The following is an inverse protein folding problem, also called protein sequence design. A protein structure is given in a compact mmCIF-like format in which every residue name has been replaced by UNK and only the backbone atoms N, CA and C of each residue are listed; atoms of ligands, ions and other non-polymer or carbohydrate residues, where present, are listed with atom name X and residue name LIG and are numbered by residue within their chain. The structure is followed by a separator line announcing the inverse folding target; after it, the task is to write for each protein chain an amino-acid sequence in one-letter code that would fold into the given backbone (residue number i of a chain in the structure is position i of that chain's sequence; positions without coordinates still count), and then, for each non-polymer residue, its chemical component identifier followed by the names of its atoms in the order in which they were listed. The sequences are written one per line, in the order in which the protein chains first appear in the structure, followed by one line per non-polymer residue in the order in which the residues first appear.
data_IF_091329142361
#
_entry.id   IF_091329142361
#
_cell.length_a   1.000
_cell.length_b   1.000
_cell.length_c   1.000
_cell.angle_alpha   90.00
_cell.angle_beta   90.00
_cell.angle_gamma   90.00
#
_symmetry.space_group_name_H-M   'P 1'
#
loop_
_entity.id
_entity.type
_entity.pdbx_description
1 polymer ?
#
# COMPACT_ATOMS: atom_id res chain seq x y z
N UNK A 1 7.53 -11.33 28.83
CA UNK A 1 7.94 -12.77 29.28
C UNK A 1 9.59 -12.26 29.97
N UNK A 2 9.16 -12.85 31.63
CA UNK A 2 10.73 -12.39 32.30
C UNK A 2 11.88 -13.70 31.98
N UNK A 3 13.15 -13.50 32.19
CA UNK A 3 14.06 -14.36 31.44
C UNK A 3 14.36 -15.47 32.83
N UNK A 4 13.70 -14.87 33.57
CA UNK A 4 14.89 -15.46 35.13
C UNK A 4 13.37 -16.56 35.30
N UNK A 5 12.24 -16.71 35.05
CA UNK A 5 11.28 -17.40 34.77
C UNK A 5 10.81 -18.30 33.67
N UNK A 6 10.47 -17.31 32.71
CA UNK A 6 9.42 -17.66 31.87
C UNK A 6 10.35 -18.86 30.52
N UNK A 7 10.99 -17.81 30.47
CA UNK A 7 12.34 -18.47 29.41
C UNK A 7 12.68 -20.17 29.85
N UNK A 8 13.11 -20.01 31.13
CA UNK A 8 13.59 -21.14 31.82
C UNK A 8 12.80 -22.55 32.15
N UNK A 9 11.69 -21.88 32.33
CA UNK A 9 10.42 -23.01 32.45
C UNK A 9 9.95 -23.66 30.96
N UNK A 10 10.18 -22.64 30.24
CA UNK A 10 9.34 -23.05 28.75
C UNK A 10 10.82 -23.83 28.00
N UNK A 11 12.06 -23.97 28.35
CA UNK A 11 12.77 -24.28 28.11
C UNK A 11 13.43 -26.04 28.96
N UNK A 12 12.77 -25.98 30.24
CA UNK A 12 12.85 -27.70 31.02
C UNK A 12 11.64 -27.80 30.26
N UNK A 13 10.54 -27.43 30.05
CA UNK A 13 9.45 -27.79 29.25
C UNK A 13 9.89 -28.54 27.95
N UNK A 14 10.81 -27.75 27.40
CA UNK A 14 10.88 -28.23 25.69
C UNK A 14 11.64 -29.13 25.70
N UNK A 15 12.88 -29.34 26.81
CA UNK A 15 13.80 -30.65 26.72
C UNK A 15 12.30 -32.17 26.74
N UNK A 16 11.81 -31.73 27.93
CA UNK A 16 11.03 -33.03 28.33
C UNK A 16 10.10 -33.38 27.09
N UNK A 17 9.71 -32.66 26.42
CA UNK A 17 8.85 -33.04 25.28
C UNK A 17 9.57 -33.32 24.24
N UNK A 18 11.22 -32.93 23.91
CA UNK A 18 11.67 -33.87 23.26
C UNK A 18 12.36 -35.43 23.34
N UNK A 19 12.40 -35.28 24.71
CA UNK A 19 12.54 -36.88 25.52
C UNK A 19 11.28 -37.37 25.10
N UNK A 20 9.91 -37.14 24.57
CA UNK A 20 8.70 -37.75 24.17
C UNK A 20 8.60 -37.19 23.00
N UNK A 21 9.91 -37.19 21.88
CA UNK A 21 9.93 -36.85 20.66
C UNK A 21 9.01 -35.76 20.34
N UNK A 22 8.33 -34.47 20.69
CA UNK A 22 7.84 -33.31 20.69
C UNK A 22 9.16 -32.84 20.62
N UNK A 23 8.23 -31.12 19.24
CA UNK A 23 9.24 -30.20 18.79
C UNK A 23 8.38 -29.13 19.42
N UNK A 24 8.72 -28.36 20.57
CA UNK A 24 8.52 -26.81 20.65
C UNK A 24 7.95 -25.57 19.51
N UNK A 25 7.48 -25.35 19.15
CA UNK A 25 7.23 -24.04 18.15
C UNK A 25 8.24 -22.74 18.79
N UNK A 26 8.25 -22.14 19.44
CA UNK A 26 8.71 -21.13 20.32
C UNK A 26 8.05 -20.08 21.19
N UNK A 27 8.30 -19.44 21.24
CA UNK A 27 7.94 -18.30 22.74
C UNK A 27 7.34 -16.97 22.35
N UNK A 28 6.74 -16.51 22.98
CA UNK A 28 5.58 -15.37 22.55
C UNK A 28 6.48 -14.19 24.09
N UNK A 29 7.14 -12.71 23.04
CA UNK A 29 7.45 -11.88 24.33
C UNK A 29 6.50 -10.67 24.21
N UNK A 30 5.99 -9.77 25.16
CA UNK A 30 4.78 -8.78 24.86
C UNK A 30 4.81 -7.65 26.07
N UNK A 31 6.01 -8.00 26.56
CA UNK A 31 6.04 -6.69 26.96
C UNK A 31 7.71 -6.57 27.79
N UNK A 32 8.40 -5.23 28.27
CA UNK A 32 9.97 -5.29 28.44
C UNK A 32 10.75 -4.22 27.26
N UNK A 33 12.00 -4.65 27.24
CA UNK A 33 12.78 -4.37 26.07
C UNK A 33 12.86 -5.48 25.14
N UNK A 34 12.11 -5.35 23.75
CA UNK A 34 11.58 -6.96 23.09
C UNK A 34 12.94 -7.30 22.42
N UNK A 35 13.72 -5.94 22.00
CA UNK A 35 15.23 -5.91 21.20
C UNK A 35 15.97 -6.84 21.92
N UNK A 36 16.28 -6.66 23.40
CA UNK A 36 17.17 -7.11 24.54
C UNK A 36 16.63 -8.48 24.70
N UNK A 37 15.42 -8.83 25.01
CA UNK A 37 14.52 -9.65 25.52
C UNK A 37 15.04 -10.82 24.09
N UNK A 38 14.19 -10.55 23.20
CA UNK A 38 15.30 -11.74 21.93
C UNK A 38 16.16 -11.66 21.58
N UNK A 39 17.31 -11.12 21.92
CA UNK A 39 18.57 -11.61 21.64
C UNK A 39 19.29 -12.49 22.99
N UNK A 40 18.55 -12.24 24.14
CA UNK A 40 18.62 -13.37 25.20
C UNK A 40 17.95 -14.61 25.16
N UNK A 41 16.78 -14.59 24.74
CA UNK A 41 15.81 -15.93 24.54
C UNK A 41 16.62 -16.66 23.34
N UNK A 42 17.55 -16.05 22.29
CA UNK A 42 18.18 -16.79 20.98
C UNK A 42 19.31 -17.09 21.70
N UNK A 43 20.06 -16.41 22.56
CA UNK A 43 21.42 -16.92 23.46
C UNK A 43 21.28 -18.11 23.94
N UNK A 44 20.28 -18.41 24.55
CA UNK A 44 19.54 -19.72 25.34
C UNK A 44 19.45 -20.85 24.39
N UNK A 45 18.67 -20.29 23.93
CA UNK A 45 18.05 -21.30 22.85
C UNK A 45 19.80 -22.08 22.47
N UNK A 46 20.63 -21.11 21.51
CA UNK A 46 21.88 -21.44 20.95
C UNK A 46 23.01 -22.31 22.40
N UNK A 47 22.95 -21.78 23.23
CA UNK A 47 23.31 -22.78 24.34
C UNK A 47 22.75 -24.31 24.90
N UNK A 48 21.64 -24.16 24.43
CA UNK A 48 20.79 -25.69 24.68
C UNK A 48 20.85 -26.31 23.48
N UNK A 49 21.07 -26.13 22.71
CA UNK A 49 21.17 -26.70 21.07
C UNK A 49 22.34 -27.25 21.27
N UNK A 50 23.47 -26.43 21.82
CA UNK A 50 24.94 -26.96 21.45
C UNK A 50 24.89 -27.82 23.08
N UNK A 51 24.35 -27.56 24.18
CA UNK A 51 24.53 -28.05 25.39
C UNK A 51 24.09 -29.61 25.38
N UNK A 52 23.10 -30.25 24.57
CA UNK A 52 22.28 -31.13 24.87
C UNK A 52 22.33 -31.82 22.89
N UNK A 53 22.64 -31.40 22.59
CA UNK A 53 22.80 -31.75 20.99
C UNK A 53 21.55 -32.19 20.24
N UNK A 54 20.81 -30.83 20.54
CA UNK A 54 19.25 -30.97 19.87
C UNK A 54 19.60 -29.48 19.10
N UNK A 55 19.50 -29.69 17.61
CA UNK A 55 20.34 -28.68 16.94
C UNK A 55 18.45 -27.85 16.12
N UNK A 56 17.90 -28.28 16.33
CA UNK A 56 16.45 -27.11 15.87
C UNK A 56 15.96 -26.94 17.25
N UNK A 57 16.66 -27.04 18.59
CA UNK A 57 16.40 -25.73 19.81
C UNK A 57 16.98 -24.11 19.57
N UNK A 58 17.57 -24.12 18.88
CA UNK A 58 18.41 -23.01 18.31
C UNK A 58 17.91 -22.04 17.12
N UNK A 59 16.92 -22.57 16.70
CA UNK A 59 15.67 -22.47 15.21
C UNK A 59 14.47 -21.76 15.76
N UNK A 60 14.19 -22.07 17.40
CA UNK A 60 12.78 -21.87 17.89
C UNK A 60 12.27 -20.27 17.87
N UNK A 61 11.04 -20.17 17.31
CA UNK A 61 10.49 -19.47 16.79
C UNK A 61 10.21 -18.00 18.47
N UNK A 62 10.91 -16.93 17.76
CA UNK A 62 10.57 -15.92 18.47
C UNK A 62 9.58 -14.80 18.26
N UNK A 63 8.13 -14.52 18.69
CA UNK A 63 7.21 -14.11 18.36
C UNK A 63 7.43 -12.51 19.13
N UNK A 64 7.33 -11.47 18.58
CA UNK A 64 6.68 -10.54 19.42
C UNK A 64 5.55 -9.77 19.81
N UNK A 65 4.80 -9.04 20.44
CA UNK A 65 3.37 -8.75 20.05
C UNK A 65 3.10 -7.64 20.93
N UNK A 66 3.36 -6.19 21.27
CA UNK A 66 3.22 -5.21 22.44
C UNK A 66 3.20 -3.58 21.27
N UNK A 67 1.77 -3.17 21.38
CA UNK A 67 2.03 -1.84 20.59
C UNK A 67 3.20 -1.59 19.38
N UNK A 68 3.32 -2.87 18.45
CA UNK A 68 4.25 -2.73 17.64
C UNK A 68 3.60 -1.93 16.65
N UNK A 69 4.31 -0.84 15.68
CA UNK A 69 4.00 0.34 14.78
C UNK A 69 5.04 -0.43 13.74
N UNK A 70 5.50 0.73 12.53
CA UNK A 70 6.10 0.52 11.41
C UNK A 70 7.98 1.49 12.50
N UNK A 71 7.15 2.19 12.86
CA UNK A 71 8.83 3.02 13.82
C UNK A 71 9.72 2.15 14.28
N UNK A 72 8.69 1.37 15.40
CA UNK A 72 8.81 0.46 16.13
C UNK A 72 9.71 -0.75 15.54
N UNK A 73 9.09 -0.91 14.68
CA UNK A 73 9.93 -2.30 13.73
C UNK A 73 11.02 -1.74 13.40
N UNK A 74 11.19 -0.67 12.49
CA UNK A 74 12.42 0.29 12.13
C UNK A 74 13.51 0.10 13.56
N UNK A 75 13.29 0.20 13.89
CA UNK A 75 14.17 0.65 15.50
C UNK A 75 14.47 -0.63 16.22
N UNK A 76 13.63 -1.36 16.14
CA UNK A 76 14.05 -2.77 16.27
C UNK A 76 15.01 -3.48 15.52
N UNK A 77 15.21 -3.55 14.00
CA UNK A 77 15.92 -3.57 12.85
C UNK A 77 17.53 -3.22 12.79
N UNK A 78 16.99 -1.99 13.41
CA UNK A 78 18.85 -1.01 13.49
C UNK A 78 19.10 -1.86 14.96
N UNK A 79 18.56 -2.00 15.72
CA UNK A 79 19.70 -3.09 17.23
C UNK A 79 19.38 -4.45 16.86
N UNK A 80 19.04 -4.80 15.66
CA UNK A 80 19.79 -6.42 15.34
C UNK A 80 19.22 -7.30 16.02
N UNK A 81 17.50 -6.95 16.41
CA UNK A 81 16.58 -7.85 16.99
C UNK A 81 17.25 -9.62 16.77
N UNK A 82 16.20 -10.19 17.60
CA UNK A 82 16.53 -11.93 16.73
C UNK A 82 14.63 -12.27 16.79
N UNK A 83 13.70 -11.50 16.63
CA UNK A 83 12.05 -11.92 16.40
C UNK A 83 12.21 -12.19 15.10
N UNK A 84 11.41 -13.53 14.99
CA UNK A 84 11.10 -14.12 13.70
C UNK A 84 9.18 -13.70 13.38
N UNK A 85 8.35 -13.62 14.04
CA UNK A 85 7.35 -12.90 13.79
C UNK A 85 7.09 -11.63 14.50
N UNK A 86 6.06 -10.58 13.93
CA UNK A 86 5.19 -9.89 14.69
C UNK A 86 3.88 -10.11 14.74
N UNK A 87 3.21 -10.03 16.05
CA UNK A 87 1.87 -9.92 15.88
C UNK A 87 1.41 -8.24 16.40
N UNK A 88 0.74 -7.78 15.09
CA UNK A 88 0.45 -6.42 15.56
C UNK A 88 -1.13 -6.36 15.04
N UNK A 89 -1.32 -5.93 16.25
CA UNK A 89 -3.02 -5.29 16.52
C UNK A 89 -3.49 -4.20 16.55
N UNK A 90 -3.74 -2.87 17.51
CA UNK A 90 -4.39 -2.00 17.53
C UNK A 90 -4.07 -1.06 16.08
N UNK A 91 -2.37 -0.44 16.24
CA UNK A 91 -1.98 -0.08 15.39
C UNK A 91 -2.40 -0.42 13.06
N UNK A 92 -2.40 -1.55 13.43
CA UNK A 92 -2.90 -2.17 12.24
C UNK A 92 -4.05 -1.84 11.82
N UNK A 93 -4.96 -2.44 12.59
CA UNK A 93 -6.39 -2.50 12.74
C UNK A 93 -6.98 -1.22 12.72
N UNK A 94 -7.13 -0.42 13.11
CA UNK A 94 -7.45 1.00 13.44
C UNK A 94 -6.82 1.97 12.62
N UNK A 95 -5.75 1.31 11.88
CA UNK A 95 -5.43 2.73 10.87
C UNK A 95 -4.32 3.64 11.88
N UNK A 96 -4.10 3.60 13.05
CA UNK A 96 -4.27 5.22 14.39
C UNK A 96 -3.56 6.31 13.95
N UNK A 97 -2.90 5.98 13.31
CA UNK A 97 -2.09 7.49 12.35
C UNK A 97 -2.64 8.01 11.64
N UNK A 98 -3.61 7.13 10.45
CA UNK A 98 -4.68 7.65 9.47
C UNK A 98 -6.21 6.48 9.70
N UNK A 99 -6.98 7.11 10.50
CA UNK A 99 -8.26 6.05 10.34
C UNK A 99 -8.92 6.44 9.37
N UNK A 100 -9.02 7.28 8.57
CA UNK A 100 -9.53 7.23 7.74
C UNK A 100 -8.94 7.68 5.94
N UNK A 101 -9.44 7.18 5.20
CA UNK A 101 -9.00 7.26 3.65
C UNK A 101 -9.67 8.85 2.84
N UNK A 102 -10.43 8.69 3.40
CA UNK A 102 -11.27 10.43 2.79
C UNK A 102 -11.96 10.03 1.40
N UNK A 103 -12.09 8.77 1.09
CA UNK A 103 -13.12 8.25 -0.02
C UNK A 103 -14.25 9.30 -0.50
N UNK A 104 -14.24 9.76 -1.15
CA UNK A 104 -15.97 10.58 -1.49
C UNK A 104 -17.02 9.86 -3.06
N UNK A 105 -17.59 10.35 -2.97
CA UNK A 105 -18.71 10.16 -3.99
C UNK A 105 -18.98 10.98 -4.53
N UNK A 106 -19.15 11.31 -6.21
CA UNK A 106 -19.54 12.52 -6.88
C UNK A 106 -19.88 11.80 -8.00
N UNK A 107 -21.14 12.95 -8.23
CA UNK A 107 -21.90 12.75 -9.60
C UNK A 107 -20.68 13.62 -10.86
N UNK A 108 -20.58 12.79 -11.61
CA UNK A 108 -19.94 13.90 -12.93
C UNK A 108 -20.58 13.58 -13.82
N UNK A 109 -21.86 12.89 -14.47
CA UNK A 109 -22.77 13.08 -15.57
C UNK A 109 -23.88 12.44 -15.10
N UNK A 110 -24.84 13.67 -15.87
CA UNK A 110 -26.25 12.92 -16.06
C UNK A 110 -27.04 12.93 -17.11
N UNK A 111 -27.32 12.49 -17.49
CA UNK A 111 -28.02 12.40 -18.65
C UNK A 111 -27.02 12.46 -19.58
N UNK A 112 -25.57 12.00 -20.09
CA UNK A 112 -24.59 12.94 -20.77
C UNK A 112 -24.55 14.37 -20.49
N UNK A 113 -24.92 14.92 -19.31
CA UNK A 113 -24.38 16.50 -19.26
C UNK A 113 -23.73 16.31 -18.14
N UNK A 114 -22.46 16.68 -18.46
CA UNK A 114 -20.89 16.57 -17.33
C UNK A 114 -21.60 17.40 -15.81
N UNK A 115 -21.53 16.85 -14.88
CA UNK A 115 -21.19 18.01 -13.94
C UNK A 115 -20.05 17.87 -13.03
N UNK A 116 -19.94 19.20 -12.65
CA UNK A 116 -18.41 19.42 -12.17
C UNK A 116 -19.00 20.54 -10.59
N UNK A 117 -18.55 20.17 -9.54
CA UNK A 117 -18.97 20.98 -8.37
C UNK A 117 -17.33 21.89 -8.19
N UNK A 118 -17.57 22.87 -8.33
CA UNK A 118 -16.71 23.79 -7.58
C UNK A 118 -16.55 24.57 -6.46
N UNK A 119 -15.50 24.61 -5.92
CA UNK A 119 -15.05 24.91 -4.33
C UNK A 119 -14.12 25.90 -4.58
N UNK A 120 -14.08 26.87 -3.39
CA UNK A 120 -12.66 27.59 -3.35
C UNK A 120 -11.77 27.05 -3.33
N UNK A 121 -11.66 25.77 -2.53
CA UNK A 121 -10.45 25.04 -2.64
C UNK A 121 -10.41 24.06 -3.72
N UNK A 122 -9.31 24.76 -4.91
CA UNK A 122 -8.83 23.83 -5.84
C UNK A 122 -8.88 22.18 -5.48
N UNK A 123 -8.24 21.70 -4.86
CA UNK A 123 -8.11 20.43 -4.24
C UNK A 123 -9.65 19.60 -4.15
N UNK A 124 -10.62 20.10 -3.74
CA UNK A 124 -11.99 20.28 -4.05
C UNK A 124 -13.13 20.31 -5.00
N UNK A 125 -12.09 20.81 -5.78
CA UNK A 125 -13.18 20.51 -7.66
C UNK A 125 -12.87 19.41 -8.07
N UNK A 126 -14.47 18.96 -8.57
CA UNK A 126 -14.48 17.61 -9.21
C UNK A 126 -13.87 17.12 -10.22
N UNK A 127 -13.31 16.10 -10.87
CA UNK A 127 -13.29 16.19 -12.59
C UNK A 127 -14.27 15.90 -13.45
N UNK A 128 -14.91 16.49 -14.69
CA UNK A 128 -16.62 16.53 -14.65
C UNK A 128 -16.53 15.17 -15.48
N UNK A 129 -17.51 14.76 -15.78
CA UNK A 129 -17.81 14.05 -17.36
C UNK A 129 -17.20 11.93 -16.87
N UNK A 130 -17.90 11.17 -17.54
CA UNK A 130 -17.17 9.77 -17.39
C UNK A 130 -15.64 9.82 -17.92
N UNK A 131 -15.33 9.02 -17.55
CA UNK A 131 -13.67 8.86 -17.39
C UNK A 131 -13.29 7.24 -17.17
N UNK A 132 -12.13 7.05 -18.16
CA UNK A 132 -11.34 6.25 -17.68
C UNK A 132 -10.30 6.27 -17.34
N UNK A 133 -9.65 5.29 -16.34
CA UNK A 133 -8.36 5.64 -16.34
C UNK A 133 -7.51 4.47 -16.29
N UNK A 134 -5.96 4.64 -16.72
CA UNK A 134 -5.10 4.33 -17.68
C UNK A 134 -3.66 4.52 -16.81
N UNK A 135 -2.73 3.00 -16.65
CA UNK A 135 -1.63 2.96 -16.06
C UNK A 135 -0.96 3.32 -17.15
N UNK A 136 0.48 3.99 -17.44
CA UNK A 136 1.27 3.95 -17.78
C UNK A 136 2.61 3.61 -17.83
N UNK A 137 3.61 2.37 -18.01
CA UNK A 137 4.65 1.98 -18.15
C UNK A 137 5.49 2.43 -18.88
N UNK A 138 7.27 2.45 -18.51
CA UNK A 138 8.05 2.52 -18.64
C UNK A 138 8.59 1.86 -19.72
N UNK A 139 9.78 1.04 -20.15
CA UNK A 139 10.47 0.29 -20.73
C UNK A 139 11.25 -1.03 -20.05
N UNK A 140 11.59 -0.12 -18.70
CA UNK A 140 11.60 -0.75 -17.22
C UNK A 140 10.88 -1.88 -16.61
N UNK A 141 9.58 -1.41 -17.30
CA UNK A 141 8.39 -1.81 -16.89
C UNK A 141 8.18 -1.32 -15.38
N UNK A 142 8.53 0.14 -14.98
CA UNK A 142 8.01 0.84 -14.00
C UNK A 142 6.82 1.43 -14.37
N UNK A 143 5.97 1.78 -13.28
CA UNK A 143 4.42 2.73 -13.18
C UNK A 143 5.10 3.87 -13.24
N UNK A 144 4.57 4.59 -14.43
CA UNK A 144 5.39 6.07 -14.63
C UNK A 144 4.06 7.08 -14.34
N UNK A 145 3.08 6.99 -14.23
CA UNK A 145 1.46 7.74 -14.26
C UNK A 145 0.68 7.14 -14.41
N UNK A 146 -0.51 7.53 -14.01
CA UNK A 146 -1.87 7.09 -14.02
C UNK A 146 -2.42 8.30 -14.82
N UNK A 147 -3.27 7.70 -15.90
CA UNK A 147 -3.88 9.23 -16.73
C UNK A 147 -5.05 8.53 -16.86
N UNK A 148 -5.92 9.73 -16.66
CA UNK A 148 -7.66 9.90 -16.77
C UNK A 148 -7.89 10.14 -18.49
N UNK A 149 -8.56 9.75 -18.71
CA UNK A 149 -9.05 9.96 -20.20
C UNK A 149 -10.74 10.25 -20.21
N UNK A 150 -11.44 10.76 -21.27
CA UNK A 150 -12.46 10.62 -20.99
C UNK A 150 -12.46 9.48 -21.84
N UNK A 151 -14.16 8.62 -21.72
CA UNK A 151 -14.34 7.63 -21.66
C UNK A 151 -14.90 7.56 -24.05
N UNK A 152 -14.98 8.79 -24.57
CA UNK A 152 -15.34 8.99 -25.34
C UNK A 152 -13.87 9.18 -26.47
N UNK A 153 -12.84 9.60 -25.54
CA UNK A 153 -11.43 9.28 -26.19
C UNK A 153 -11.07 7.89 -26.67
N UNK A 154 -10.35 8.10 -27.89
CA UNK A 154 -9.37 7.28 -27.90
C UNK A 154 -8.24 6.40 -26.66
N UNK A 155 -8.20 5.44 -26.38
CA UNK A 155 -7.34 5.11 -25.17
C UNK A 155 -5.83 5.06 -25.60
N UNK A 156 -5.23 5.66 -24.61
CA UNK A 156 -3.32 5.82 -24.83
C UNK A 156 -3.23 4.82 -25.45
N UNK A 157 -2.00 4.09 -26.81
CA UNK A 157 -1.66 3.43 -26.88
C UNK A 157 -0.36 3.46 -27.08
N UNK A 158 0.24 2.29 -26.92
CA UNK A 158 1.95 1.72 -26.43
C UNK A 158 2.92 2.49 -27.86
N UNK A 159 3.78 2.93 -27.38
CA UNK A 159 4.82 3.73 -28.49
C UNK A 159 4.23 4.93 -28.70
N UNK A 160 3.17 5.46 -28.40
CA UNK A 160 2.44 6.66 -29.32
C UNK A 160 3.05 7.89 -28.07
N UNK A 161 3.27 9.01 -28.15
CA UNK A 161 4.15 9.78 -27.54
C UNK A 161 2.95 10.87 -26.84
N UNK A 162 2.43 10.62 -25.32
CA UNK A 162 0.95 11.22 -24.88
C UNK A 162 1.34 12.54 -24.20
N UNK A 163 0.59 13.38 -24.30
CA UNK A 163 0.69 14.65 -22.98
C UNK A 163 0.27 14.74 -22.20
N UNK A 164 0.60 14.16 -21.16
CA UNK A 164 0.29 14.36 -19.33
C UNK A 164 -0.37 15.25 -18.73
N UNK A 165 -1.12 16.37 -18.64
CA UNK A 165 -1.23 16.90 -17.96
C UNK A 165 -1.57 17.20 -15.92
N UNK A 166 -1.05 17.59 -15.03
CA UNK A 166 -1.55 17.68 -14.21
C UNK A 166 -3.32 18.36 -13.89
N UNK A 167 -4.29 18.18 -13.38
CA UNK A 167 -5.45 18.56 -13.59
C UNK A 167 -5.86 20.20 -13.46
N UNK A 168 -5.04 20.94 -12.37
CA UNK A 168 -5.18 21.85 -11.82
C UNK A 168 -4.04 22.94 -11.75
N UNK A 169 -2.83 22.54 -12.34
CA UNK A 169 -1.34 22.79 -12.44
C UNK A 169 -0.52 23.02 -13.87
N UNK A 170 -1.06 24.36 -14.48
CA UNK A 170 -0.51 24.08 -15.75
C UNK A 170 0.95 23.85 -16.32
N UNK A 171 1.87 24.11 -15.33
CA UNK A 171 3.51 24.04 -15.54
C UNK A 171 3.55 22.68 -15.08
N UNK A 172 3.01 21.78 -14.24
CA UNK A 172 3.00 20.32 -14.30
C UNK A 172 2.28 19.68 -15.80
N UNK A 173 3.14 19.35 -16.34
CA UNK A 173 2.98 18.43 -17.72
C UNK A 173 4.40 18.01 -18.14
N UNK A 174 3.98 16.82 -18.62
CA UNK A 174 5.01 15.93 -18.86
C UNK A 174 4.69 15.02 -20.27
N UNK A 175 5.65 14.86 -21.72
CA UNK A 175 5.33 13.42 -22.28
C UNK A 175 5.86 12.41 -22.12
N UNK A 176 4.89 10.97 -22.27
CA UNK A 176 5.20 10.17 -21.65
C UNK A 176 5.22 9.20 -23.00
N UNK A 177 5.63 8.69 -23.26
CA UNK A 177 5.83 6.93 -24.42
C UNK A 177 5.53 5.80 -24.05
N UNK A 178 4.62 5.30 -23.74
CA UNK A 178 4.53 4.21 -22.94
C UNK A 178 5.27 2.73 -23.20
N UNK A 179 5.92 2.05 -22.73
CA UNK A 179 6.01 0.45 -23.36
C UNK A 179 5.02 -0.18 -23.45
N UNK A 180 3.76 -0.27 -22.05
CA UNK A 180 2.66 -0.61 -21.78
C UNK A 180 1.68 0.15 -21.04
N UNK A 181 0.48 0.32 -21.34
CA UNK A 181 -1.11 0.26 -20.87
C UNK A 181 -1.52 -0.31 -20.66
N UNK A 182 -2.18 -0.18 -19.25
CA UNK A 182 -2.94 -0.50 -18.62
C UNK A 182 -4.35 -0.33 -18.55
N UNK A 183 -5.54 -0.49 -18.74
CA UNK A 183 -6.43 0.23 -18.15
C UNK A 183 -7.10 -0.41 -16.86
N UNK A 184 -7.31 0.29 -15.56
CA UNK A 184 -7.27 0.37 -14.55
C UNK A 184 -8.91 0.01 -13.93
N UNK A 185 -10.10 0.39 -14.74
CA UNK A 185 -10.81 0.55 -14.33
C UNK A 185 -11.80 -1.02 -15.64
N UNK A 186 -12.24 -1.41 -14.50
CA UNK A 186 -12.70 -3.20 -15.18
C UNK A 186 -14.66 -3.18 -14.57
N UNK A 187 -15.12 -3.36 -15.35
CA UNK A 187 -16.22 -3.74 -15.86
C UNK A 187 -16.89 -5.22 -14.90
N UNK A 188 -17.23 -5.21 -13.58
CA UNK A 188 -17.20 -6.31 -12.98
C UNK A 188 -18.89 -6.54 -12.63
N UNK A 189 -20.04 -5.40 -12.93
CA UNK A 189 -21.62 -5.40 -12.91
C UNK A 189 -21.66 -4.67 -13.67
N UNK A 190 -22.56 -5.18 -14.53
CA UNK A 190 -23.49 -4.69 -15.66
C UNK A 190 -25.05 -5.34 -15.72
N UNK A 191 -26.34 -3.96 -15.65
CA UNK A 191 -27.55 -4.85 -16.02
C UNK A 191 -27.84 -5.76 -14.66
N UNK A 192 -27.43 -5.45 -13.60
CA UNK A 192 -27.95 -5.80 -11.96
C UNK A 192 -27.18 -7.30 -12.16
N UNK A 193 -26.13 -7.62 -13.31
CA UNK A 193 -25.48 -8.88 -13.20
C UNK A 193 -24.14 -8.80 -12.79
N UNK A 194 -23.70 -9.80 -12.08
CA UNK A 194 -21.90 -9.90 -12.05
C UNK A 194 -20.86 -10.43 -13.68
N UNK A 195 -20.53 -10.00 -14.30
CA UNK A 195 -20.49 -9.87 -15.51
C UNK A 195 -18.96 -10.84 -15.55
N UNK A 196 -18.01 -11.15 -14.74
CA UNK A 196 -16.68 -12.00 -14.14
C UNK A 196 -16.63 -12.03 -13.19
N UNK A 197 -15.88 -13.33 -13.03
CA UNK A 197 -15.68 -13.76 -12.05
C UNK A 197 -14.83 -12.60 -10.82
N UNK A 198 -14.94 -12.30 -9.04
CA UNK A 198 -14.21 -12.00 -8.72
C UNK A 198 -13.05 -12.47 -8.48
N UNK A 199 -11.62 -11.97 -8.10
CA UNK A 199 -10.61 -12.50 -7.75
C UNK A 199 -10.57 -12.81 -6.55
N UNK A 200 -9.66 -14.28 -6.44
CA UNK A 200 -9.44 -14.79 -4.70
C UNK A 200 -8.60 -14.46 -4.33
N UNK A 201 -8.41 -14.80 -2.92
CA UNK A 201 -7.32 -13.42 -2.05
C UNK A 201 -5.82 -13.82 -2.24
N UNK A 202 -5.78 -15.19 -2.94
CA UNK A 202 -4.18 -15.54 -3.34
C UNK A 202 -4.22 -14.60 -4.50
N UNK A 203 -5.13 -14.23 -5.76
CA UNK A 203 -4.90 -13.98 -7.21
C UNK A 203 -4.61 -12.09 -6.48
N UNK A 204 -5.44 -11.65 -5.77
CA UNK A 204 -5.39 -10.27 -5.25
C UNK A 204 -4.27 -10.15 -4.68
N UNK A 205 -3.52 -10.84 -3.81
CA UNK A 205 -2.23 -10.91 -2.92
C UNK A 205 -1.41 -10.74 -3.49
N UNK A 206 -1.38 -11.46 -4.34
CA UNK A 206 -0.30 -11.46 -5.82
C UNK A 206 0.00 -10.41 -6.38
N UNK A 207 -1.12 -10.00 -7.02
CA UNK A 207 -1.52 -8.77 -7.46
C UNK A 207 -1.09 -7.23 -7.59
N UNK A 208 -1.23 -7.37 -5.84
CA UNK A 208 -0.82 -6.05 -4.87
C UNK A 208 0.79 -6.67 -4.70
N UNK A 209 1.20 -7.23 -4.46
CA UNK A 209 2.75 -7.69 -4.73
C UNK A 209 3.37 -7.40 -5.95
N UNK A 210 3.26 -7.69 -7.10
CA UNK A 210 3.60 -7.24 -8.64
C UNK A 210 3.29 -5.83 -8.67
N UNK A 211 2.19 -5.15 -8.31
CA UNK A 211 2.18 -3.81 -8.08
C UNK A 211 2.84 -3.28 -7.76
N UNK A 212 3.09 -3.56 -6.29
CA UNK A 212 4.15 -2.96 -5.58
C UNK A 212 5.68 -3.15 -5.73
N UNK A 213 6.07 -4.34 -6.43
CA UNK A 213 7.26 -3.96 -7.40
C UNK A 213 7.59 -3.62 -8.75
N UNK A 214 6.49 -3.00 -9.30
CA UNK A 214 6.60 -2.21 -10.51
C UNK A 214 6.36 -1.41 -9.66
N UNK A 215 6.21 -0.15 -8.92
CA UNK A 215 6.66 1.25 -8.16
C UNK A 215 7.87 1.35 -7.88
N UNK A 216 8.53 2.17 -8.35
CA UNK A 216 9.78 2.85 -8.02
C UNK A 216 10.26 3.15 -6.48
N UNK A 217 11.37 2.63 -6.37
CA UNK A 217 11.62 2.79 -4.77
C UNK A 217 11.42 3.92 -4.22
N UNK A 218 11.78 5.22 -4.85
CA UNK A 218 11.42 6.48 -4.22
C UNK A 218 10.24 6.91 -3.67
N UNK A 219 8.88 6.15 -4.88
CA UNK A 219 7.66 5.97 -4.65
C UNK A 219 6.95 5.33 -3.22
N UNK A 220 8.14 4.60 -2.80
CA UNK A 220 7.38 3.18 -2.34
C UNK A 220 8.26 3.52 -0.19
N UNK A 221 9.40 4.72 -0.41
CA UNK A 221 10.10 5.14 0.97
C UNK A 221 9.21 5.66 2.15
N UNK A 222 9.01 5.16 3.11
CA UNK A 222 8.38 5.50 3.87
C UNK A 222 8.55 7.23 4.65
N UNK A 223 9.95 7.22 4.50
CA UNK A 223 10.05 8.84 4.95
C UNK A 223 9.98 9.44 3.61
N UNK A 224 9.22 10.68 3.16
CA UNK A 224 8.89 11.82 2.28
C UNK A 224 9.30 11.18 0.87
N UNK A 225 8.01 10.50 0.64
CA UNK A 225 8.22 9.22 -0.70
C UNK A 225 7.53 10.69 -1.44
N UNK A 226 8.35 10.35 -2.77
CA UNK A 226 7.69 10.93 -4.21
C UNK A 226 6.32 11.00 -4.43
N UNK A 227 5.61 11.80 -4.64
CA UNK A 227 4.19 11.67 -4.64
C UNK A 227 3.74 11.23 -6.15
N UNK A 228 3.12 9.46 -6.12
CA UNK A 228 2.90 9.18 -7.33
C UNK A 228 2.09 10.30 -8.07
N UNK A 229 2.42 10.04 -9.50
CA UNK A 229 1.57 11.41 -10.59
C UNK A 229 0.34 10.36 -11.29
N UNK A 230 -0.60 11.81 -10.90
CA UNK A 230 -2.45 11.54 -11.57
C UNK A 230 -2.07 12.57 -12.48
N UNK A 231 -2.63 12.43 -13.52
CA UNK A 231 -3.04 13.21 -14.77
C UNK A 231 -4.28 13.10 -15.84
N UNK A 232 -4.52 14.03 -16.54
CA UNK A 232 -5.51 13.97 -17.23
C UNK A 232 -4.72 13.81 -18.66
N UNK A 233 -5.61 13.52 -19.81
CA UNK A 233 -5.19 13.76 -21.45
C UNK A 233 -5.20 14.92 -21.55
N UNK A 234 -5.17 15.74 -22.64
CA UNK A 234 -4.95 17.08 -23.53
C UNK A 234 -6.17 17.75 -23.23
N UNK A 235 -7.45 16.11 -23.75
CA UNK A 235 -8.64 16.94 -24.35
C UNK A 235 -9.40 16.94 -22.77
N UNK A 236 -9.29 15.93 -22.18
CA UNK A 236 -10.03 16.11 -20.69
C UNK A 236 -9.70 17.40 -19.94
N UNK A 237 -8.22 17.64 -19.57
CA UNK A 237 -7.49 19.00 -19.57
C UNK A 237 -8.09 20.53 -19.79
N UNK A 238 -8.81 20.11 -21.39
CA UNK A 238 -9.71 21.36 -22.36
C UNK A 238 -10.57 21.51 -22.11
N UNK A 239 -11.54 19.54 -21.59
CA UNK A 239 -12.67 19.96 -21.35
C UNK A 239 -13.03 20.63 -19.82
N UNK A 240 -11.74 20.20 -18.71
CA UNK A 240 -12.74 20.65 -17.96
C UNK A 240 -12.23 22.44 -17.37
N UNK A 241 -11.39 22.88 -18.51
CA UNK A 241 -10.80 24.40 -18.00
C UNK A 241 -11.76 24.84 -18.44
N UNK A 242 -12.59 24.52 -19.78
CA UNK A 242 -13.54 25.35 -20.43
C UNK A 242 -15.01 25.54 -19.25
N UNK A 243 -15.34 24.08 -19.01
CA UNK A 243 -16.53 23.65 -18.06
C UNK A 243 -16.25 24.68 -17.15
N UNK A 244 -14.97 24.82 -16.61
CA UNK A 244 -14.72 25.90 -14.90
C UNK A 244 -15.06 27.15 -15.46
N UNK A 245 -14.79 27.55 -16.60
CA UNK A 245 -14.36 29.19 -16.78
C UNK A 245 -16.00 29.39 -16.99
N UNK A 246 -16.64 28.71 -17.65
CA UNK A 246 -18.21 28.87 -17.91
C UNK A 246 -19.24 28.42 -16.62
N UNK A 247 -18.49 27.56 -15.53
CA UNK A 247 -19.58 27.68 -14.36
C UNK A 247 -19.03 28.42 -13.02
N UNK A 248 -17.81 29.28 -12.91
CA UNK A 248 -16.83 29.88 -12.55
C UNK A 248 -18.01 31.13 -12.13
N UNK A 249 -18.64 31.89 -10.42
CA UNK A 249 -19.32 32.71 -10.50
C UNK A 249 -18.47 34.34 -11.30
N UNK A 250 -18.88 35.17 -11.97
CA UNK A 250 -18.42 36.15 -12.21
C UNK A 250 -18.64 36.98 -10.97
N UNK A 251 -17.81 37.56 -10.25
CA UNK A 251 -17.79 38.63 -9.70
C UNK A 251 -18.18 39.98 -10.04
N UNK A 252 -19.06 40.86 -9.76
CA UNK A 252 -19.03 42.17 -9.53
C UNK A 252 -18.26 42.96 -8.18
N UNK A 253 -17.57 43.80 -8.80
CA UNK A 253 -16.76 45.02 -7.58
C UNK A 253 -17.85 46.01 -7.76
N UNK A 254 -18.57 45.77 -6.60
CA UNK A 254 -19.05 47.46 -5.88
C UNK A 254 -18.30 48.46 -5.54
#
# INVERSE_FOLDING_TARGET
MNCRSGLLNFCAVTLALNDLAFQAIGIRIDSGDIAYLSYVAREYFSKISTKYEIPWFKDLIIMASNDINEETILSLNDQGHKINCFGIGTHLVTCQKQPSLGCVYKLVDLNNVPRMKLSQDVAKVSLPGRKDAYRLFSERGDALIDLLVQTDEEPPSVGSKILCRHAFEESKRAYVTPSKVEKLHKLYWKDGLICRPLPNLEEIRDNVTRSLKSLRSDIKRNHNPTPYKVAVSDNLYSFLHNLWMESAPIGELT
#
